data_IF_514930983527
#
_entry.id   IF_514930983527
#
_cell.length_a   1.000
_cell.length_b   1.000
_cell.length_c   1.000
_cell.angle_alpha   90.00
_cell.angle_beta   90.00
_cell.angle_gamma   90.00
#
_symmetry.space_group_name_H-M   'P 1'
#
loop_
_entity.id
_entity.type
_entity.pdbx_description
1 polymer ?
#
# COMPACT_ATOMS: atom_id res chain seq x y z
N UNK A 1 7.88 11.69 -12.61
CA UNK A 1 8.68 10.84 -13.45
C UNK A 1 7.99 10.91 -14.81
N UNK A 2 8.79 11.34 -16.23
CA UNK A 2 7.65 11.60 -17.06
C UNK A 2 7.99 10.62 -18.13
N UNK A 3 6.73 10.42 -18.41
CA UNK A 3 6.51 9.65 -19.96
C UNK A 3 6.64 10.37 -20.96
N UNK A 4 7.23 10.47 -21.92
CA UNK A 4 6.81 10.94 -23.47
C UNK A 4 6.41 10.11 -24.10
N UNK A 5 4.92 10.45 -24.75
CA UNK A 5 4.23 10.08 -25.36
C UNK A 5 3.63 11.05 -26.78
N UNK A 6 4.62 12.46 -27.44
CA UNK A 6 4.34 12.67 -28.38
C UNK A 6 5.62 12.50 -29.24
N UNK A 7 4.75 11.65 -30.54
CA UNK A 7 5.51 11.43 -31.29
C UNK A 7 5.70 9.78 -31.04
N UNK A 8 4.93 9.40 -30.21
CA UNK A 8 4.68 7.49 -30.17
C UNK A 8 4.38 7.07 -31.28
N UNK A 9 4.79 5.91 -31.70
CA UNK A 9 3.78 5.15 -32.60
C UNK A 9 2.41 4.61 -32.03
N UNK A 10 1.53 3.93 -32.65
CA UNK A 10 0.81 2.98 -32.00
C UNK A 10 1.25 1.63 -31.78
N UNK A 11 1.03 1.18 -30.37
CA UNK A 11 1.38 -0.16 -29.71
C UNK A 11 1.76 0.06 -28.25
N UNK A 12 2.61 -1.42 -28.17
CA UNK A 12 2.88 -1.01 -26.60
C UNK A 12 4.67 -0.34 -26.17
N UNK A 13 4.72 0.37 -25.80
CA UNK A 13 5.92 1.18 -25.18
C UNK A 13 6.29 0.65 -23.91
N UNK A 14 7.38 0.19 -23.31
CA UNK A 14 7.69 -0.32 -21.86
C UNK A 14 8.79 0.82 -21.47
N UNK A 15 8.51 0.99 -19.98
CA UNK A 15 9.42 1.91 -19.47
C UNK A 15 9.83 1.49 -18.27
N UNK A 16 11.29 1.51 -17.46
CA UNK A 16 11.73 1.55 -16.10
C UNK A 16 12.13 2.28 -15.75
N UNK A 17 11.51 2.99 -14.36
CA UNK A 17 11.77 4.10 -13.75
C UNK A 17 12.37 3.09 -12.32
N UNK A 18 13.89 3.89 -11.85
CA UNK A 18 14.51 4.03 -10.70
C UNK A 18 14.43 5.04 -9.89
N UNK A 19 13.85 5.45 -8.65
CA UNK A 19 13.53 6.31 -8.14
C UNK A 19 13.59 6.92 -6.87
N UNK A 20 14.40 7.58 -6.40
CA UNK A 20 14.32 7.50 -4.63
C UNK A 20 13.48 8.22 -4.07
N UNK A 21 12.40 7.90 -3.01
CA UNK A 21 11.24 7.89 -2.47
C UNK A 21 11.48 9.38 -1.96
N UNK A 22 12.37 10.17 -1.73
CA UNK A 22 12.28 11.11 -1.02
C UNK A 22 11.80 12.77 -2.34
N UNK A 23 12.59 11.78 -3.79
CA UNK A 23 11.86 12.87 -5.07
C UNK A 23 10.58 12.80 -4.63
N UNK A 24 9.83 11.72 -4.35
CA UNK A 24 8.45 11.38 -4.36
C UNK A 24 7.73 11.88 -2.94
N UNK A 25 8.59 12.49 -2.61
CA UNK A 25 8.44 12.99 -1.11
C UNK A 25 7.31 11.98 -0.10
N UNK A 26 8.14 10.94 -0.76
CA UNK A 26 7.84 9.55 0.72
C UNK A 26 8.79 9.97 2.17
N UNK A 27 7.99 9.23 3.01
CA UNK A 27 8.76 9.15 4.78
C UNK A 27 10.21 8.39 4.25
N UNK A 28 10.71 8.65 5.92
CA UNK A 28 12.14 8.31 5.54
C UNK A 28 11.93 6.86 5.82
N UNK A 29 10.41 5.74 6.44
CA UNK A 29 10.92 4.79 6.28
C UNK A 29 11.28 3.82 5.13
N UNK A 30 11.11 4.63 3.68
CA UNK A 30 11.74 3.93 2.86
C UNK A 30 12.91 4.20 2.05
N UNK A 31 14.20 3.12 2.47
CA UNK A 31 15.01 3.54 2.14
C UNK A 31 15.98 3.19 0.83
N UNK A 32 15.35 2.42 0.33
CA UNK A 32 15.63 1.75 -1.08
C UNK A 32 14.83 2.70 -2.45
N UNK A 33 15.61 2.54 -3.29
CA UNK A 33 14.75 3.30 -4.64
C UNK A 33 13.37 2.47 -4.73
N UNK A 34 12.74 3.00 -5.33
CA UNK A 34 11.42 2.53 -5.80
C UNK A 34 11.98 1.95 -7.73
N UNK A 35 11.31 0.77 -7.51
CA UNK A 35 11.27 0.27 -9.01
C UNK A 35 9.98 0.55 -9.39
N UNK A 36 9.65 1.30 -10.89
CA UNK A 36 8.64 1.47 -11.53
C UNK A 36 8.56 0.86 -12.84
N UNK A 37 8.12 -0.10 -12.90
CA UNK A 37 8.08 -1.17 -13.99
C UNK A 37 6.44 -0.48 -15.17
N UNK A 38 6.55 0.09 -16.40
CA UNK A 38 5.49 0.93 -17.31
C UNK A 38 5.45 0.37 -18.34
N UNK A 39 4.33 0.13 -18.55
CA UNK A 39 3.62 -0.46 -20.16
C UNK A 39 2.41 0.57 -20.66
N UNK A 40 2.72 1.02 -21.35
CA UNK A 40 1.93 1.88 -21.87
C UNK A 40 1.60 1.41 -23.52
N UNK A 41 0.31 1.45 -23.75
CA UNK A 41 -0.71 0.88 -24.83
C UNK A 41 -1.06 2.38 -25.32
N UNK A 42 -0.47 2.40 -26.73
CA UNK A 42 -1.34 3.88 -27.45
C UNK A 42 -2.10 3.16 -28.46
N UNK A 43 -3.56 3.51 -29.02
CA UNK A 43 -4.05 3.36 -29.42
C UNK A 43 -5.08 4.86 -29.99
N UNK A 44 -4.41 5.13 -31.52
CA UNK A 44 -5.11 6.27 -31.66
C UNK A 44 -4.65 7.98 -31.05
N UNK A 45 -6.51 7.33 -30.25
CA UNK A 45 -6.20 9.05 -29.11
C UNK A 45 -6.38 8.59 -28.08
N UNK A 46 -5.66 7.82 -27.68
CA UNK A 46 -5.78 6.91 -26.04
C UNK A 46 -4.79 5.89 -25.68
N UNK A 47 -4.17 6.47 -24.50
CA UNK A 47 -3.50 5.62 -23.52
C UNK A 47 -3.70 4.77 -22.45
N UNK A 48 -3.34 3.40 -22.53
CA UNK A 48 -3.71 2.50 -21.19
C UNK A 48 -2.42 2.49 -20.48
N UNK A 49 -2.36 3.18 -20.12
CA UNK A 49 -0.87 2.80 -18.51
C UNK A 49 -1.20 1.95 -18.00
N UNK A 50 -0.29 0.79 -17.51
CA UNK A 50 -0.20 -0.37 -16.36
C UNK A 50 1.39 0.01 -15.96
N UNK A 51 1.21 -0.19 -14.48
CA UNK A 51 2.59 0.29 -13.72
C UNK A 51 2.63 -1.05 -13.09
N UNK A 52 3.57 -1.61 -12.48
CA UNK A 52 4.06 -2.31 -11.50
C UNK A 52 4.94 -1.42 -10.68
N UNK A 53 4.70 -1.74 -9.72
CA UNK A 53 5.88 -0.83 -8.62
C UNK A 53 5.87 -1.41 -7.16
N UNK A 54 7.52 -1.79 -7.14
CA UNK A 54 8.26 -2.46 -5.92
C UNK A 54 9.18 -1.30 -5.37
N UNK A 55 9.06 -1.18 -3.94
CA UNK A 55 9.71 -0.16 -3.22
C UNK A 55 10.06 -0.95 -1.92
N UNK A 56 10.91 -1.18 -1.16
CA UNK A 56 11.33 -1.48 0.54
C UNK A 56 11.15 -0.40 0.72
N UNK A 57 10.76 -0.70 2.65
CA UNK A 57 10.86 0.06 3.45
C UNK A 57 10.94 -0.59 4.85
N UNK A 58 11.34 0.20 6.03
CA UNK A 58 11.58 -0.53 7.38
C UNK A 58 10.89 0.42 7.88
N UNK A 59 9.46 -0.45 8.93
CA UNK A 59 8.22 -0.48 9.74
C UNK A 59 8.34 -0.62 10.78
N UNK A 60 7.63 0.22 12.06
CA UNK A 60 7.82 -0.65 12.90
C UNK A 60 6.04 -1.28 13.19
N UNK A 61 6.57 -2.87 14.09
CA UNK A 61 5.58 -3.32 14.26
C UNK A 61 4.63 -3.04 15.37
N UNK A 62 3.16 -3.23 14.40
CA UNK A 62 2.01 -2.85 15.76
C UNK A 62 1.89 -3.69 17.12
N UNK A 63 2.53 -4.84 17.25
CA UNK A 63 2.18 -5.46 18.65
C UNK A 63 3.79 -5.14 19.39
N UNK A 64 4.84 -5.27 18.32
CA UNK A 64 5.83 -5.80 19.29
C UNK A 64 7.00 -4.10 19.72
N UNK A 65 6.50 -3.29 18.36
CA UNK A 65 7.59 -1.91 18.17
C UNK A 65 8.58 -2.06 17.62
N UNK A 66 8.62 -3.69 17.32
CA UNK A 66 10.17 -3.75 16.51
C UNK A 66 10.46 -2.98 15.07
N UNK A 67 11.01 -2.68 14.65
CA UNK A 67 11.71 -2.28 13.59
C UNK A 67 11.48 -3.54 12.86
N UNK A 68 11.00 -3.48 11.42
CA UNK A 68 11.88 -4.87 10.51
C UNK A 68 11.09 -3.92 8.90
N UNK A 69 12.19 -4.47 8.24
CA UNK A 69 11.83 -4.33 6.56
C UNK A 69 10.54 -5.09 5.83
N UNK A 70 9.96 -4.47 5.22
CA UNK A 70 9.27 -5.07 4.54
C UNK A 70 9.22 -4.43 2.88
N UNK A 71 9.06 -5.49 2.05
CA UNK A 71 8.70 -4.86 0.60
C UNK A 71 7.31 -4.83 0.41
N UNK A 72 6.69 -4.04 -0.56
CA UNK A 72 5.80 -3.32 -0.89
C UNK A 72 5.55 -3.46 -2.72
N UNK A 73 4.60 -4.03 -2.89
CA UNK A 73 4.63 -4.57 -4.03
C UNK A 73 2.86 -4.05 -4.27
N UNK A 74 2.99 -2.80 -5.48
CA UNK A 74 1.56 -2.76 -5.94
C UNK A 74 1.44 -2.37 -7.15
N UNK A 75 -0.12 -1.96 -7.77
CA UNK A 75 0.06 -2.11 -9.21
C UNK A 75 -1.30 -1.07 -9.82
N UNK A 76 -1.21 0.05 -10.20
CA UNK A 76 -2.28 0.61 -11.21
C UNK A 76 -2.33 0.59 -12.29
N UNK A 77 -3.75 1.08 -12.95
CA UNK A 77 -3.98 1.36 -14.38
C UNK A 77 -4.48 2.38 -14.68
N UNK A 78 -4.71 3.27 -15.94
CA UNK A 78 -4.84 4.58 -15.89
C UNK A 78 -5.51 4.94 -17.51
N UNK A 79 -6.34 5.40 -17.87
CA UNK A 79 -6.25 5.82 -19.39
C UNK A 79 -6.52 6.71 -19.58
N UNK A 80 -5.55 7.25 -20.69
CA UNK A 80 -5.39 9.09 -20.87
C UNK A 80 -6.05 8.78 -21.97
N UNK A 81 -6.87 9.77 -22.00
CA UNK A 81 -7.81 9.84 -23.50
C UNK A 81 -7.69 11.26 -23.58
N UNK A 82 -7.64 11.84 -25.07
CA UNK A 82 -7.57 13.25 -25.61
C UNK A 82 -9.33 13.90 -25.29
N UNK A 83 -9.50 15.10 -25.23
CA UNK A 83 -10.49 15.72 -25.67
C UNK A 83 -11.42 15.73 -26.71
N UNK A 84 -12.62 15.80 -26.58
CA UNK A 84 -13.48 15.17 -26.98
C UNK A 84 -13.70 13.77 -27.85
N UNK A 85 -12.35 12.66 -27.60
CA UNK A 85 -12.45 11.47 -27.98
C UNK A 85 -13.88 10.78 -27.30
N UNK A 86 -14.85 9.86 -27.84
CA UNK A 86 -15.55 9.08 -27.39
C UNK A 86 -15.06 7.13 -27.08
N UNK A 87 -14.99 7.23 -25.04
CA UNK A 87 -13.41 6.12 -25.56
C UNK A 87 -14.89 5.38 -24.86
N UNK A 88 -15.87 5.58 -24.85
CA UNK A 88 -16.59 4.27 -24.19
C UNK A 88 -16.53 3.43 -22.98
N UNK A 89 -16.09 4.09 -21.73
CA UNK A 89 -15.05 3.31 -20.61
C UNK A 89 -16.29 3.75 -19.95
N UNK A 90 -16.50 2.91 -18.92
CA UNK A 90 -17.56 3.48 -17.68
C UNK A 90 -16.92 3.14 -16.36
N UNK A 91 -15.65 3.52 -16.01
CA UNK A 91 -15.37 3.75 -14.96
C UNK A 91 -14.70 5.15 -14.64
N UNK A 92 -15.14 6.14 -14.28
CA UNK A 92 -14.38 7.44 -14.64
C UNK A 92 -12.94 7.50 -13.31
N UNK A 93 -13.35 6.77 -12.54
CA UNK A 93 -12.10 6.72 -11.24
C UNK A 93 -10.69 6.30 -12.30
N UNK A 94 -10.73 5.96 -13.40
CA UNK A 94 -9.57 4.87 -14.59
C UNK A 94 -9.50 6.21 -15.53
N UNK A 95 -10.01 7.32 -15.70
CA UNK A 95 -10.08 7.93 -16.61
C UNK A 95 -9.51 9.11 -16.17
N UNK A 96 -8.20 9.56 -17.07
CA UNK A 96 -7.58 11.31 -17.46
C UNK A 96 -8.41 12.15 -18.49
N UNK A 97 -8.61 12.82 -18.50
CA UNK A 97 -8.63 13.25 -19.74
C UNK A 97 -7.55 14.72 -20.02
N UNK A 98 -7.19 14.22 -21.24
CA UNK A 98 -5.79 15.01 -21.57
C UNK A 98 -6.05 16.19 -23.10
N UNK A 99 -4.92 16.98 -22.69
CA UNK A 99 -5.26 18.07 -24.01
C UNK A 99 -4.48 17.61 -25.10
N UNK A 100 -5.50 17.87 -25.83
CA UNK A 100 -5.23 17.72 -27.64
C UNK A 100 -3.64 18.10 -27.98
N UNK A 101 -2.24 17.01 -27.84
CA UNK A 101 -1.28 17.15 -28.45
C UNK A 101 0.04 17.49 -27.21
N UNK A 102 -0.81 16.88 -26.18
CA UNK A 102 0.13 17.00 -24.98
C UNK A 102 1.21 15.71 -25.39
N UNK A 103 2.36 16.29 -25.16
CA UNK A 103 3.93 15.35 -25.37
C UNK A 103 4.16 14.36 -24.54
N UNK A 104 4.03 14.84 -22.81
CA UNK A 104 4.57 14.07 -21.99
C UNK A 104 3.71 14.40 -21.02
N UNK A 105 3.44 12.65 -20.29
CA UNK A 105 2.76 12.39 -19.41
C UNK A 105 3.28 12.51 -17.67
N UNK A 106 3.11 13.04 -16.82
CA UNK A 106 3.56 12.85 -15.43
C UNK A 106 2.88 11.53 -14.70
N UNK A 107 3.54 11.03 -14.14
CA UNK A 107 3.15 9.79 -13.46
C UNK A 107 3.63 9.83 -12.07
N UNK A 108 4.36 10.82 -11.70
CA UNK A 108 5.26 10.91 -10.00
C UNK A 108 3.84 10.95 -9.08
N UNK A 109 2.58 11.16 -9.70
CA UNK A 109 1.84 11.55 -8.11
C UNK A 109 1.41 10.16 -8.20
N UNK A 110 1.12 9.76 -9.01
CA UNK A 110 -0.08 8.23 -9.62
C UNK A 110 0.84 7.18 -8.82
N UNK A 111 2.14 7.53 -8.92
CA UNK A 111 3.17 6.03 -8.20
C UNK A 111 3.34 6.88 -6.87
N UNK A 112 3.22 8.21 -5.97
CA UNK A 112 3.68 7.92 -5.01
C UNK A 112 2.00 7.89 -4.22
N UNK A 113 0.90 8.23 -4.59
CA UNK A 113 -0.38 7.85 -3.92
C UNK A 113 -0.38 6.33 -3.83
N UNK A 114 0.01 5.17 -4.77
CA UNK A 114 -0.35 4.05 -5.18
C UNK A 114 0.85 3.35 -4.01
N UNK A 115 2.05 3.72 -4.08
CA UNK A 115 2.81 3.26 -3.02
C UNK A 115 2.29 3.59 -1.22
N UNK A 116 1.58 4.84 -1.59
CA UNK A 116 1.41 5.31 0.68
C UNK A 116 -0.16 4.01 0.31
N UNK A 117 -0.52 3.96 -0.90
CA UNK A 117 -2.02 3.10 -0.55
C UNK A 117 -1.58 1.63 -0.51
N UNK A 118 -0.42 1.42 -0.62
CA UNK A 118 -0.14 -0.07 -0.55
C UNK A 118 0.49 -0.54 0.59
N UNK A 119 0.49 0.17 1.83
CA UNK A 119 1.18 0.10 3.30
C UNK A 119 -0.31 -0.55 4.05
N UNK A 120 0.04 -1.49 4.54
CA UNK A 120 -1.16 -2.17 5.01
C UNK A 120 -1.26 -1.13 6.03
N UNK A 121 -2.81 -1.49 6.35
CA UNK A 121 -3.65 -1.09 7.44
C UNK A 121 -2.88 -1.57 9.08
N UNK A 122 -2.24 -2.69 9.08
CA UNK A 122 -1.48 -3.46 10.27
C UNK A 122 -0.36 -3.66 9.63
N UNK A 123 0.73 -3.49 10.22
CA UNK A 123 2.28 -3.74 10.30
C UNK A 123 2.46 -4.53 11.21
N UNK A 124 2.97 -5.89 10.46
CA UNK A 124 3.24 -7.02 11.54
C UNK A 124 5.24 -7.22 11.50
N UNK A 125 5.58 -7.31 12.57
CA UNK A 125 6.87 -7.88 11.84
C UNK A 125 6.95 -9.82 11.52
N UNK A 126 5.73 -10.15 11.98
CA UNK A 126 5.37 -11.50 11.85
C UNK A 126 3.74 -12.02 12.27
N UNK A 127 3.64 -13.12 10.83
CA UNK A 127 1.71 -12.73 11.64
C UNK A 127 1.64 -13.71 13.02
N UNK A 128 2.93 -14.57 13.52
CA UNK A 128 2.21 -15.20 14.76
C UNK A 128 3.07 -14.03 15.82
N UNK A 129 3.35 -12.66 15.93
CA UNK A 129 4.11 -11.67 16.74
C UNK A 129 3.06 -11.85 17.73
N UNK A 130 3.98 -12.02 19.34
CA UNK A 130 3.37 -11.99 20.45
C UNK A 130 3.13 -11.01 20.93
N UNK A 131 3.75 -9.85 20.46
CA UNK A 131 4.05 -8.42 20.63
C UNK A 131 4.61 -8.01 21.90
N UNK A 132 3.76 -6.73 23.16
CA UNK A 132 4.47 -6.93 24.16
C UNK A 132 3.54 -7.00 25.45
N UNK A 133 4.05 -7.40 26.80
CA UNK A 133 3.61 -8.04 27.98
C UNK A 133 2.64 -6.16 28.19
N UNK A 134 1.40 -6.83 28.67
CA UNK A 134 0.92 -5.63 28.98
C UNK A 134 1.03 -4.76 30.34
N UNK A 135 1.51 -5.64 31.46
CA UNK A 135 2.05 -5.32 31.94
C UNK A 135 3.64 -4.64 32.65
N UNK A 136 3.98 -5.01 31.59
CA UNK A 136 5.71 -4.98 32.12
C UNK A 136 6.52 -4.37 30.63
N UNK A 137 6.03 -4.36 29.55
CA UNK A 137 6.06 -4.10 28.22
C UNK A 137 7.10 -5.01 27.46
N UNK A 138 7.81 -6.08 28.52
CA UNK A 138 8.89 -6.94 27.48
C UNK A 138 8.10 -7.93 25.90
N UNK A 139 8.78 -7.68 25.67
CA UNK A 139 8.73 -8.49 24.10
C UNK A 139 8.55 -9.55 24.24
N UNK A 140 7.34 -10.60 23.81
CA UNK A 140 6.86 -11.64 24.17
C UNK A 140 7.22 -12.75 22.74
N UNK A 141 7.85 -12.00 22.08
CA UNK A 141 8.42 -12.98 20.90
C UNK A 141 10.27 -13.47 21.13
N UNK A 142 10.75 -12.44 22.28
CA UNK A 142 11.84 -13.01 23.05
C UNK A 142 12.22 -13.43 24.15
N UNK A 143 10.60 -13.98 24.72
CA UNK A 143 10.84 -15.01 25.68
C UNK A 143 9.40 -14.54 26.66
N UNK A 144 8.96 -15.43 27.41
CA UNK A 144 8.28 -15.30 28.89
C UNK A 144 8.47 -14.06 29.72
N UNK A 145 7.42 -13.61 29.79
CA UNK A 145 7.82 -12.70 31.48
C UNK A 145 7.66 -13.08 32.49
N UNK A 146 7.77 -12.35 33.18
CA UNK A 146 7.38 -12.78 34.81
C UNK A 146 6.15 -12.51 35.50
N UNK A 147 5.54 -11.69 34.86
CA UNK A 147 4.23 -11.42 35.13
C UNK A 147 3.17 -12.01 34.95
N UNK A 148 1.96 -12.30 36.28
CA UNK A 148 1.36 -12.84 36.76
C UNK A 148 0.18 -12.50 35.09
N UNK A 149 -0.69 -13.49 34.87
CA UNK A 149 -1.68 -13.05 33.85
C UNK A 149 -2.79 -12.86 33.94
N UNK A 150 -2.88 -12.76 35.67
CA UNK A 150 -4.37 -12.93 36.56
C UNK A 150 -4.46 -11.15 36.80
N UNK A 151 -4.91 -10.61 35.81
CA UNK A 151 -5.58 -9.38 36.67
C UNK A 151 -6.88 -9.28 36.29
N UNK A 152 -7.80 -9.91 36.49
CA UNK A 152 -9.18 -10.03 36.61
C UNK A 152 -9.41 -8.81 36.77
N UNK A 153 -9.57 -7.68 35.66
CA UNK A 153 -10.05 -6.43 35.96
C UNK A 153 -11.50 -6.32 36.42
N UNK A 154 -11.74 -6.20 37.28
CA UNK A 154 -13.34 -6.06 37.81
C UNK A 154 -14.10 -4.90 37.68
N UNK A 155 -14.13 -4.18 36.11
CA UNK A 155 -14.54 -3.75 35.24
C UNK A 155 -15.75 -4.42 34.16
N UNK A 156 -14.66 -5.58 33.90
CA UNK A 156 -15.23 -6.60 33.06
C UNK A 156 -15.92 -8.40 33.84
N UNK A 157 -16.03 -8.11 35.57
CA UNK A 157 -16.37 -9.54 35.96
C UNK A 157 -18.40 -9.32 35.63
N UNK A 158 -18.75 -8.47 35.27
CA UNK A 158 -20.43 -8.29 34.59
C UNK A 158 -20.32 -8.94 33.52
N UNK A 159 -19.37 -8.99 32.25
CA UNK A 159 -19.19 -9.87 31.27
C UNK A 159 -19.11 -10.81 31.07
N UNK A 160 -17.99 -11.61 32.14
CA UNK A 160 -17.74 -12.63 32.66
C UNK A 160 -18.87 -13.59 32.74
N UNK A 161 -19.83 -12.94 33.82
CA UNK A 161 -20.91 -13.55 34.19
C UNK A 161 -21.72 -13.87 33.05
N UNK A 162 -22.37 -12.92 32.35
CA UNK A 162 -22.76 -13.24 31.04
C UNK A 162 -22.31 -14.30 29.76
N UNK A 163 -20.54 -14.31 30.02
CA UNK A 163 -20.31 -15.48 29.21
C UNK A 163 -20.69 -16.72 30.07
N UNK A 164 -20.55 -16.99 30.86
CA UNK A 164 -20.99 -18.64 31.76
C UNK A 164 -22.46 -18.89 31.35
N UNK A 165 -23.16 -18.07 31.36
CA UNK A 165 -24.76 -18.01 30.91
C UNK A 165 -24.96 -18.33 29.74
N UNK A 166 -24.21 -17.94 28.44
CA UNK A 166 -24.37 -18.09 27.32
C UNK A 166 -23.99 -19.59 27.25
N UNK A 167 -22.62 -20.46 28.11
CA UNK A 167 -22.46 -21.81 28.10
C UNK A 167 -23.52 -22.82 28.44
N UNK A 168 -24.21 -22.16 29.50
CA UNK A 168 -25.05 -22.97 30.16
C UNK A 168 -25.88 -23.74 29.30
N UNK A 169 -26.59 -22.64 28.21
CA UNK A 169 -28.16 -22.08 27.54
C UNK A 169 -27.49 -23.53 26.00
N UNK A 170 -26.89 -23.28 25.89
CA UNK A 170 -25.66 -24.59 24.71
C UNK A 170 -26.36 -26.04 24.73
N UNK A 171 -26.84 -26.14 26.06
CA UNK A 171 -26.55 -28.03 26.43
C UNK A 171 -27.67 -28.67 26.44
#
# INVERSE_FOLDING_TARGET
>A
MKIQVGGLSDGIHQYRFQIDPAELGLSENFTEDAIVEASLDKSSNQFLLKSTIRVSGTFDCDRCISRFPRMLQSSYQMYYVTEGADHGLNDPAEIQVIPNGLTVIDISDDVRQTILLSIPLKLLCNDGCKGLCPHCGANLNNGRCTCSTTSDDLRWEKLAVLQKKNLNDRS
#
